data_IF_719284955124
#
_entry.id   IF_719284955124
#
_cell.length_a   1.000
_cell.length_b   1.000
_cell.length_c   1.000
_cell.angle_alpha   90.00
_cell.angle_beta   90.00
_cell.angle_gamma   90.00
#
_symmetry.space_group_name_H-M   'P 1'
#
loop_
_entity.id
_entity.type
_entity.pdbx_description
1 polymer ?
#
# COMPACT_ATOMS: atom_id res chain seq x y z
N UNK A 1 43.45 0.74 1.75
CA UNK A 1 42.22 1.62 2.14
C UNK A 1 42.04 2.63 1.33
N UNK A 2 41.18 1.78 0.15
CA UNK A 2 40.03 2.43 -0.63
C UNK A 2 38.88 3.25 0.11
N UNK A 3 38.84 4.38 1.01
CA UNK A 3 37.60 5.05 0.85
C UNK A 3 36.71 4.67 -0.06
N UNK A 4 35.69 3.72 -0.20
CA UNK A 4 33.91 3.75 -0.68
C UNK A 4 33.25 4.94 -0.06
N UNK A 5 32.67 5.60 -0.76
CA UNK A 5 32.62 6.32 -0.13
C UNK A 5 30.77 6.10 -0.09
N UNK A 6 30.87 5.73 1.00
CA UNK A 6 28.89 4.64 1.04
C UNK A 6 28.00 5.93 0.65
N UNK A 7 27.74 5.91 -0.37
CA UNK A 7 26.55 6.37 -0.91
C UNK A 7 25.26 6.48 0.16
N UNK A 8 24.75 7.41 0.44
CA UNK A 8 23.58 7.96 1.61
C UNK A 8 22.84 7.03 1.07
N UNK A 9 21.79 6.35 1.14
CA UNK A 9 20.62 5.39 1.06
C UNK A 9 19.29 6.45 -0.04
N UNK A 10 19.06 8.66 0.66
CA UNK A 10 18.75 9.03 -0.17
C UNK A 10 18.84 9.15 -2.06
N UNK A 11 20.24 8.77 -2.39
CA UNK A 11 20.46 8.90 -3.26
C UNK A 11 20.22 7.62 -4.32
N UNK A 12 19.84 6.62 -3.90
CA UNK A 12 19.60 5.24 -4.56
C UNK A 12 18.15 5.61 -5.58
N UNK A 13 18.80 4.96 -7.03
CA UNK A 13 17.49 4.74 -7.32
C UNK A 13 16.29 4.08 -7.08
N UNK A 14 15.02 4.58 -6.74
CA UNK A 14 14.06 4.34 -6.50
C UNK A 14 13.46 2.99 -6.78
N UNK A 15 13.62 2.97 -7.95
CA UNK A 15 12.61 1.52 -9.64
C UNK A 15 13.42 0.35 -8.93
N UNK A 16 14.82 0.53 -8.43
CA UNK A 16 15.50 -1.04 -8.12
C UNK A 16 16.49 -0.21 -6.09
N UNK A 17 15.69 0.50 -5.57
CA UNK A 17 16.93 0.45 -4.29
C UNK A 17 16.79 -0.71 -3.49
N UNK A 18 16.32 -1.70 -3.55
CA UNK A 18 16.04 -2.91 -2.61
C UNK A 18 17.76 -3.45 -3.34
N UNK A 19 17.61 -3.72 -4.20
CA UNK A 19 19.07 -4.19 -5.12
C UNK A 19 20.33 -3.43 -4.73
N UNK A 20 20.27 -2.20 -4.40
CA UNK A 20 21.69 -1.26 -4.47
C UNK A 20 21.27 -1.26 -2.53
N UNK A 21 20.49 -1.66 -1.96
CA UNK A 21 21.26 -1.24 -0.20
C UNK A 21 22.52 -2.12 -0.30
N UNK A 22 23.33 -1.64 1.00
CA UNK A 22 24.67 -2.60 1.65
C UNK A 22 24.39 -4.23 1.60
N UNK A 23 25.05 -4.52 1.65
CA UNK A 23 25.24 -6.21 1.86
C UNK A 23 24.77 -6.81 2.95
N UNK A 24 24.79 -5.72 4.08
CA UNK A 24 24.86 -6.11 5.62
C UNK A 24 23.42 -6.00 5.70
N UNK A 25 22.39 -5.17 5.05
CA UNK A 25 20.98 -5.16 4.89
C UNK A 25 20.49 -6.50 4.41
N UNK A 26 21.21 -7.60 3.59
CA UNK A 26 20.08 -8.38 2.67
C UNK A 26 20.16 -9.86 3.16
N UNK A 27 20.33 -9.68 4.70
CA UNK A 27 20.07 -10.84 5.70
C UNK A 27 19.14 -9.87 6.79
N UNK A 28 18.94 -8.67 6.52
CA UNK A 28 17.80 -8.29 7.56
C UNK A 28 16.25 -8.82 6.88
N UNK A 29 15.87 -9.55 7.61
CA UNK A 29 14.62 -9.52 7.59
C UNK A 29 13.88 -8.80 7.41
N UNK A 30 12.78 -8.88 5.97
CA UNK A 30 11.77 -7.93 5.48
C UNK A 30 11.23 -7.08 6.36
N UNK A 31 10.27 -7.72 7.33
CA UNK A 31 9.33 -7.25 8.37
C UNK A 31 10.07 -6.48 9.58
N UNK A 32 11.67 -6.36 9.20
CA UNK A 32 12.46 -5.51 10.03
C UNK A 32 13.27 -3.94 9.11
N UNK A 33 13.00 -4.83 8.10
CA UNK A 33 13.82 -2.82 6.72
C UNK A 33 11.90 -1.78 7.09
N UNK A 34 12.99 -0.71 6.69
CA UNK A 34 11.60 -0.15 6.54
C UNK A 34 11.44 0.37 5.03
N UNK A 35 9.92 -0.03 4.83
CA UNK A 35 9.09 -0.31 3.34
C UNK A 35 8.37 0.59 3.01
N UNK A 36 8.59 1.39 1.85
CA UNK A 36 7.71 2.43 1.83
C UNK A 36 6.22 1.53 0.89
N UNK A 37 4.79 2.25 1.68
CA UNK A 37 4.27 1.87 0.68
C UNK A 37 3.03 2.17 0.10
N UNK A 38 1.61 1.61 -0.43
CA UNK A 38 0.75 2.85 -0.91
C UNK A 38 -0.55 2.33 -0.27
N UNK A 39 -1.90 3.01 0.21
CA UNK A 39 -2.69 3.08 0.30
C UNK A 39 -3.52 3.25 -0.69
N UNK A 40 -4.84 2.42 -0.20
CA UNK A 40 -5.33 2.42 -2.04
C UNK A 40 -4.61 2.41 -3.15
N UNK A 41 -3.70 1.62 -3.39
CA UNK A 41 -2.76 1.85 -4.49
C UNK A 41 -2.97 2.21 -6.22
N UNK A 42 -4.88 1.45 -6.25
CA UNK A 42 -5.13 1.47 -7.55
C UNK A 42 -6.45 2.65 -7.37
N UNK A 43 -6.48 3.27 -7.14
CA UNK A 43 -7.64 4.31 -6.99
C UNK A 43 -7.11 5.95 -8.46
N UNK A 44 -5.66 5.67 -8.85
CA UNK A 44 -5.55 6.43 -9.78
C UNK A 44 -6.47 6.48 -11.19
N UNK A 45 -7.18 5.19 -11.30
CA UNK A 45 -8.10 4.29 -12.30
C UNK A 45 -9.45 4.69 -11.97
N UNK A 46 -9.93 5.30 -10.61
CA UNK A 46 -11.54 5.36 -10.41
C UNK A 46 -12.61 5.60 -11.64
N UNK A 47 -13.66 4.85 -11.69
CA UNK A 47 -14.75 5.75 -12.87
C UNK A 47 -15.43 6.36 -12.12
N UNK A 48 -14.95 7.76 -12.77
CA UNK A 48 -15.64 8.64 -13.01
C UNK A 48 -17.24 8.90 -13.43
N UNK A 49 -17.58 8.05 -13.88
CA UNK A 49 -19.17 7.81 -14.79
C UNK A 49 -19.93 8.36 -13.64
N UNK A 50 -20.81 8.75 -14.38
CA UNK A 50 -22.40 9.07 -14.04
C UNK A 50 -23.10 8.39 -13.24
N UNK A 51 -22.84 7.03 -14.80
CA UNK A 51 -23.24 5.83 -14.61
C UNK A 51 -22.67 4.90 -13.79
N UNK A 52 -21.22 5.17 -13.07
CA UNK A 52 -20.43 3.80 -12.34
C UNK A 52 -21.34 3.80 -11.33
N UNK A 53 -21.35 2.44 -10.28
CA UNK A 53 -21.65 1.82 -9.01
C UNK A 53 -21.35 2.38 -8.45
N UNK A 54 -21.68 3.21 -7.05
CA UNK A 54 -21.19 3.53 -5.87
C UNK A 54 -21.27 2.50 -5.35
N UNK A 55 -19.93 2.26 -4.21
CA UNK A 55 -19.82 1.33 -2.88
C UNK A 55 -21.45 1.20 -2.10
N UNK A 56 -22.22 -0.11 -2.24
CA UNK A 56 -23.48 0.08 -1.22
C UNK A 56 -23.34 0.16 0.20
N UNK A 57 -22.03 -0.33 0.70
CA UNK A 57 -21.72 -0.12 1.87
C UNK A 57 -21.54 1.60 2.56
N UNK A 58 -21.11 2.50 1.34
CA UNK A 58 -21.66 4.16 1.90
C UNK A 58 -22.79 4.59 2.61
N UNK A 59 -22.75 5.66 3.84
CA UNK A 59 -23.31 6.08 4.48
C UNK A 59 -25.01 6.08 3.73
N UNK A 60 -26.13 5.80 4.34
CA UNK A 60 -27.34 6.41 3.90
C UNK A 60 -27.30 7.52 3.24
N UNK A 61 -26.83 8.62 3.74
CA UNK A 61 -26.86 9.81 3.26
C UNK A 61 -26.08 10.08 1.94
N UNK A 62 -25.29 9.26 1.86
CA UNK A 62 -24.31 9.48 0.41
C UNK A 62 -25.14 8.61 -0.49
N UNK A 63 -25.90 7.51 -0.06
CA UNK A 63 -26.58 6.61 -0.89
C UNK A 63 -27.78 7.41 -1.41
N UNK A 64 -28.16 8.26 -0.65
CA UNK A 64 -29.58 8.88 -1.02
C UNK A 64 -29.28 10.27 -2.05
N UNK A 65 -28.06 10.70 -1.63
CA UNK A 65 -27.59 11.96 -2.10
C UNK A 65 -26.86 11.72 -3.37
N UNK A 66 -26.41 10.66 -3.82
CA UNK A 66 -25.85 10.06 -5.42
C UNK A 66 -27.29 9.85 -5.50
N UNK A 67 -28.78 9.40 -5.12
CA UNK A 67 -29.88 8.93 -6.16
C UNK A 67 -30.29 10.28 -6.68
N UNK A 68 -30.07 11.17 -6.00
CA UNK A 68 -31.30 12.57 -6.45
C UNK A 68 -30.08 13.26 -6.98
N UNK A 69 -28.81 13.73 -7.34
CA UNK A 69 -28.41 14.92 -7.08
C UNK A 69 -27.00 14.18 -7.58
N UNK A 70 -26.35 13.48 -8.10
CA UNK A 70 -25.43 12.56 -9.26
C UNK A 70 -24.70 14.02 -9.46
N UNK A 71 -25.32 14.78 -10.76
CA UNK A 71 -24.08 15.59 -11.44
C UNK A 71 -23.56 16.95 -10.54
N UNK A 72 -24.37 17.03 -9.24
CA UNK A 72 -23.15 17.36 -8.02
C UNK A 72 -22.61 16.81 -7.00
N UNK A 73 -23.09 15.53 -6.62
CA UNK A 73 -22.17 15.45 -5.64
C UNK A 73 -20.89 14.26 -6.10
N UNK A 74 -21.26 13.93 -7.40
CA UNK A 74 -20.33 13.10 -7.89
C UNK A 74 -18.64 13.59 -8.33
N UNK A 75 -18.56 14.55 -8.61
CA UNK A 75 -17.27 15.46 -8.75
C UNK A 75 -16.76 15.70 -7.13
N UNK A 76 -17.16 15.86 -6.32
CA UNK A 76 -17.19 15.81 -4.67
C UNK A 76 -16.38 14.78 -4.37
N UNK A 77 -17.05 13.72 -4.15
CA UNK A 77 -16.79 12.33 -4.01
C UNK A 77 -15.88 11.79 -4.44
N UNK A 78 -15.14 12.13 -5.79
CA UNK A 78 -14.59 11.50 -6.95
C UNK A 78 -13.20 12.66 -6.13
N UNK A 79 -12.96 13.72 -5.75
CA UNK A 79 -11.98 14.62 -5.47
C UNK A 79 -11.45 13.40 -4.07
N UNK A 80 -12.39 13.15 -3.04
CA UNK A 80 -12.06 12.55 -1.93
C UNK A 80 -11.46 11.35 -2.06
N UNK A 81 -12.48 10.33 -2.82
CA UNK A 81 -12.01 8.94 -3.34
C UNK A 81 -10.38 9.01 -3.79
N UNK A 82 -9.78 9.78 -4.68
CA UNK A 82 -8.29 9.27 -5.47
C UNK A 82 -7.19 9.80 -4.11
N UNK A 83 -6.62 8.75 -3.93
CA UNK A 83 -5.66 8.46 -2.93
C UNK A 83 -4.33 8.59 -3.81
N UNK A 84 -4.20 7.86 -5.16
CA UNK A 84 -2.68 7.94 -5.76
C UNK A 84 -3.30 8.62 -7.23
N UNK A 85 -2.21 9.02 -8.16
CA UNK A 85 -2.94 9.86 -9.02
C UNK A 85 -2.13 9.23 -10.24
N UNK A 86 -0.57 8.36 -9.55
CA UNK A 86 0.37 7.77 -10.49
C UNK A 86 0.04 6.48 -10.81
N UNK A 87 -0.05 5.66 -11.85
CA UNK A 87 0.00 4.24 -12.33
C UNK A 87 0.60 3.64 -11.23
N UNK A 88 -0.11 1.86 -11.10
CA UNK A 88 0.65 1.23 -10.07
C UNK A 88 2.42 1.11 -11.13
N UNK A 89 2.81 0.93 -12.09
CA UNK A 89 4.11 0.51 -12.18
C UNK A 89 4.69 2.21 -11.76
N UNK A 90 3.79 3.59 -12.26
CA UNK A 90 5.02 4.65 -11.74
C UNK A 90 5.07 4.73 -10.21
N UNK A 91 4.12 4.31 -9.42
CA UNK A 91 4.34 3.80 -7.99
C UNK A 91 5.73 3.22 -7.65
N UNK A 92 5.79 1.85 -8.01
CA UNK A 92 6.80 0.76 -8.29
C UNK A 92 8.36 1.41 -8.53
N UNK A 93 8.29 2.44 -9.93
CA UNK A 93 9.46 3.08 -9.97
C UNK A 93 9.49 4.33 -8.85
N UNK A 94 8.74 4.88 -8.34
CA UNK A 94 8.95 5.35 -7.15
C UNK A 94 9.56 5.26 -6.36
N UNK A 95 9.01 3.81 -6.10
CA UNK A 95 10.35 3.13 -4.81
C UNK A 95 9.00 2.16 -4.05
N UNK A 96 8.09 2.46 -4.13
CA UNK A 96 6.87 1.44 -3.87
C UNK A 96 6.89 0.38 -3.48
N UNK A 97 7.22 -0.69 -2.50
CA UNK A 97 7.08 -1.72 -2.60
C UNK A 97 5.98 -2.46 -1.41
N UNK A 98 5.31 -1.76 -0.91
CA UNK A 98 3.97 -2.37 -0.73
C UNK A 98 2.61 -1.71 -1.17
N UNK A 99 1.30 -2.47 -1.42
CA UNK A 99 0.44 -1.81 -2.27
C UNK A 99 -0.37 -2.67 -1.53
N UNK A 100 -1.86 -1.47 -1.15
CA UNK A 100 -2.69 -1.95 0.02
C UNK A 100 -4.08 -2.35 -1.58
N UNK A 101 -4.31 -3.47 -1.52
CA UNK A 101 -5.43 -3.79 -3.23
C UNK A 101 -6.91 -4.23 -2.41
N UNK A 102 -7.68 -2.81 -2.40
CA UNK A 102 -9.02 -3.50 -1.88
C UNK A 102 -9.68 -4.07 -3.03
N UNK A 103 -10.43 -5.11 -2.78
CA UNK A 103 -10.90 -5.84 -4.09
C UNK A 103 -12.32 -6.08 -3.96
N UNK A 104 -13.06 -5.76 -4.96
CA UNK A 104 -14.87 -5.90 -5.32
C UNK A 104 -14.94 -6.48 -6.12
N UNK A 105 -16.27 -7.14 -6.78
CA UNK A 105 -17.02 -7.32 -7.53
C UNK A 105 -18.12 -6.20 -7.96
N UNK A 106 -18.35 -5.67 -9.37
CA UNK A 106 -18.88 -4.69 -9.18
C UNK A 106 -20.49 -5.14 -9.30
N UNK A 107 -21.78 -4.42 -8.74
CA UNK A 107 -23.31 -5.01 -8.27
C UNK A 107 -23.40 -4.83 -10.20
N UNK A 108 -23.95 -6.19 -10.24
CA UNK A 108 -24.54 -6.47 -11.91
C UNK A 108 -24.15 -6.73 -13.17
N UNK A 109 -22.65 -6.64 -12.55
CA UNK A 109 -21.84 -7.16 -13.32
C UNK A 109 -22.00 -8.97 -13.73
N UNK A 110 -21.98 -9.79 -14.61
CA UNK A 110 -22.49 -10.77 -14.58
C UNK A 110 -21.06 -11.66 -15.35
N UNK A 111 -20.52 -11.14 -15.37
CA UNK A 111 -18.75 -11.46 -15.68
C UNK A 111 -17.94 -12.00 -14.48
N UNK A 112 -17.03 -13.04 -14.08
CA UNK A 112 -16.28 -12.68 -13.17
C UNK A 112 -15.24 -11.93 -12.79
N UNK A 113 -15.24 -10.46 -13.26
CA UNK A 113 -14.34 -9.44 -13.39
C UNK A 113 -14.62 -8.77 -12.13
N UNK A 114 -13.12 -8.62 -11.54
CA UNK A 114 -12.85 -8.14 -10.61
C UNK A 114 -12.60 -6.71 -10.24
N UNK A 115 -12.07 -5.64 -9.56
CA UNK A 115 -12.02 -4.64 -9.63
C UNK A 115 -11.35 -4.06 -8.21
N UNK A 116 -10.85 -3.16 -8.58
CA UNK A 116 -10.85 -2.04 -7.09
C UNK A 116 -11.55 -1.35 -6.71
N UNK A 117 -11.65 -0.59 -5.31
CA UNK A 117 -12.65 -0.04 -5.41
C UNK A 117 -12.20 1.15 -3.98
N UNK A 118 -12.39 1.95 -3.85
CA UNK A 118 -12.07 3.35 -2.53
C UNK A 118 -13.71 4.09 -3.37
N UNK A 119 -15.16 3.86 -2.43
CA UNK A 119 -16.22 4.32 -2.41
C UNK A 119 -16.90 4.11 -4.01
N UNK A 120 -15.95 4.06 -4.82
CA UNK A 120 -16.28 3.63 -6.31
C UNK A 120 -15.03 2.95 -6.71
N UNK A 121 -15.55 2.16 -7.83
CA UNK A 121 -14.61 1.20 -8.82
C UNK A 121 -13.78 1.87 -9.72
N UNK A 122 -13.24 0.90 -10.08
CA UNK A 122 -11.70 1.16 -10.60
C UNK A 122 -12.05 1.16 -12.38
N UNK A 123 -11.99 1.57 -13.41
CA UNK A 123 -12.16 1.44 -14.73
C UNK A 123 -10.97 -0.04 -15.26
N UNK A 124 -9.93 -0.17 -14.85
CA UNK A 124 -9.04 -1.06 -14.86
C UNK A 124 -9.51 -2.47 -13.95
N UNK A 125 -9.45 -3.75 -14.39
CA UNK A 125 -9.37 -5.28 -13.44
C UNK A 125 -8.50 -5.34 -12.70
N UNK A 126 -8.52 -6.33 -11.94
CA UNK A 126 -7.26 -6.94 -11.23
C UNK A 126 -6.46 -7.83 -11.88
N UNK A 127 -7.33 -8.41 -13.12
CA UNK A 127 -5.91 -8.80 -13.88
C UNK A 127 -5.02 -8.19 -14.71
N UNK A 128 -5.42 -6.94 -14.98
CA UNK A 128 -4.67 -6.21 -16.07
C UNK A 128 -3.90 -5.39 -14.53
N UNK A 129 -3.99 -5.11 -13.79
CA UNK A 129 -2.99 -4.33 -12.63
C UNK A 129 -2.34 -5.40 -11.98
N UNK A 130 -2.51 -6.81 -11.94
CA UNK A 130 -1.70 -7.79 -11.54
C UNK A 130 -0.52 -8.12 -12.50
N UNK A 131 -1.16 -7.71 -14.25
CA UNK A 131 -0.17 -7.94 -15.44
C UNK A 131 1.13 -6.97 -15.73
N UNK A 132 0.85 -5.51 -15.28
CA UNK A 132 1.38 -4.56 -14.63
C UNK A 132 2.33 -4.62 -13.80
N UNK A 133 1.84 -5.18 -12.78
CA UNK A 133 2.56 -5.75 -11.86
C UNK A 133 4.02 -6.83 -12.10
N UNK A 134 3.24 -7.75 -12.90
CA UNK A 134 4.37 -8.63 -12.96
C UNK A 134 5.26 -8.39 -14.00
N UNK A 135 4.80 -7.93 -14.83
CA UNK A 135 5.75 -7.00 -16.25
C UNK A 135 6.63 -6.34 -15.81
N UNK A 136 6.75 -5.21 -14.54
CA UNK A 136 7.65 -4.42 -14.05
C UNK A 136 8.47 -5.14 -13.25
N UNK A 137 8.07 -6.67 -12.68
CA UNK A 137 8.78 -7.61 -11.96
C UNK A 137 9.69 -8.37 -12.58
N UNK A 138 9.69 -8.49 -13.79
CA UNK A 138 10.24 -9.29 -15.20
C UNK A 138 11.36 -8.39 -15.10
N UNK A 139 11.48 -7.02 -15.67
CA UNK A 139 12.73 -6.05 -15.54
C UNK A 139 13.34 -5.40 -14.29
N UNK A 140 12.58 -6.09 -13.17
CA UNK A 140 13.32 -5.90 -11.67
C UNK A 140 13.70 -6.82 -10.95
N UNK A 141 14.33 -7.88 -11.76
CA UNK A 141 15.28 -8.92 -10.58
C UNK A 141 15.19 -9.12 -9.35
N UNK A 142 15.70 -7.95 -8.61
CA UNK A 142 16.08 -8.36 -7.11
C UNK A 142 15.22 -7.08 -6.45
N UNK A 143 13.83 -6.98 -7.42
CA UNK A 143 12.71 -5.84 -6.12
C UNK A 143 11.70 -7.19 -5.86
N UNK A 144 10.89 -6.72 -4.36
CA UNK A 144 10.29 -7.57 -4.07
C UNK A 144 9.18 -6.93 -3.38
N UNK A 145 8.14 -7.28 -4.27
CA UNK A 145 6.43 -6.65 -3.87
C UNK A 145 5.25 -7.12 -2.83
N UNK A 146 5.04 -6.40 -2.03
CA UNK A 146 4.08 -7.14 -0.70
C UNK A 146 2.50 -6.66 -1.59
N UNK A 147 1.63 -7.51 -2.06
CA UNK A 147 0.62 -7.23 -2.57
C UNK A 147 -0.76 -7.73 -1.43
N UNK A 148 -0.96 -6.81 -0.81
CA UNK A 148 -2.26 -6.48 0.09
C UNK A 148 -3.67 -7.02 -0.32
N UNK A 149 -4.34 -7.86 -0.17
CA UNK A 149 -5.34 -8.70 -0.76
C UNK A 149 -6.61 -8.27 0.58
N UNK A 150 -7.34 -7.39 1.19
CA UNK A 150 -8.01 -6.75 1.67
C UNK A 150 -9.43 -6.20 1.16
N UNK A 151 -10.06 -5.82 2.20
CA UNK A 151 -11.56 -5.12 1.99
C UNK A 151 -12.29 -6.18 1.23
N UNK A 152 -12.27 -7.40 1.15
CA UNK A 152 -13.56 -7.99 -0.30
C UNK A 152 -14.73 -7.23 -0.14
N UNK A 153 -15.30 -7.05 -1.20
CA UNK A 153 -16.55 -6.69 -1.28
C UNK A 153 -17.46 -7.10 -2.65
N UNK A 154 -18.77 -7.96 -1.83
CA UNK A 154 -19.39 -8.61 -3.31
C UNK A 154 -19.01 -10.03 -3.87
N UNK A 155 -17.28 -10.33 -3.30
CA UNK A 155 -17.25 -11.61 -3.31
C UNK A 155 -17.41 -12.95 -2.85
N UNK A 156 -18.02 -14.14 -3.59
CA UNK A 156 -18.55 -14.75 -3.34
C UNK A 156 -17.21 -16.34 -3.22
N UNK A 157 -17.78 -17.51 -3.11
CA UNK A 157 -16.38 -18.20 -2.66
C UNK A 157 -15.69 -18.48 -4.10
N UNK A 158 -16.24 -18.83 -5.10
CA UNK A 158 -16.14 -19.14 -6.32
C UNK A 158 -14.94 -17.63 -7.00
N UNK A 159 -15.02 -16.38 -6.42
CA UNK A 159 -14.94 -15.36 -6.95
C UNK A 159 -13.41 -15.31 -6.39
N UNK A 160 -13.55 -15.38 -4.83
CA UNK A 160 -11.73 -15.71 -4.29
C UNK A 160 -11.28 -16.78 -4.76
N UNK A 161 -11.60 -17.97 -5.20
CA UNK A 161 -10.73 -19.27 -6.27
C UNK A 161 -10.71 -18.42 -7.34
N UNK A 162 -11.59 -17.74 -8.25
CA UNK A 162 -10.87 -17.38 -9.39
C UNK A 162 -10.00 -16.30 -9.27
N UNK A 163 -9.87 -15.29 -7.68
CA UNK A 163 -8.81 -14.68 -7.52
C UNK A 163 -7.49 -15.06 -7.32
N UNK A 164 -7.35 -16.15 -6.46
CA UNK A 164 -6.42 -16.93 -6.42
C UNK A 164 -5.72 -17.27 -7.35
N UNK A 165 -6.74 -18.09 -8.50
CA UNK A 165 -5.99 -17.98 -9.62
C UNK A 165 -5.55 -18.01 -10.46
N UNK A 166 -5.77 -16.32 -10.33
CA UNK A 166 -5.14 -15.08 -11.35
C UNK A 166 -3.91 -14.66 -10.61
N UNK A 167 -4.27 -14.54 -9.63
CA UNK A 167 -2.83 -14.59 -8.62
C UNK A 167 -1.29 -15.36 -8.93
N UNK A 168 -1.94 -16.87 -9.07
CA UNK A 168 -0.77 -18.01 -9.28
C UNK A 168 -0.36 -17.99 -10.85
N UNK A 169 -1.27 -17.48 -11.34
CA UNK A 169 -0.94 -17.79 -12.96
C UNK A 169 -0.28 -16.59 -13.23
N UNK A 170 -0.44 -15.64 -13.00
CA UNK A 170 0.48 -14.48 -12.95
C UNK A 170 1.56 -14.55 -12.59
N UNK A 171 1.78 -14.54 -11.49
CA UNK A 171 3.16 -14.32 -10.83
C UNK A 171 4.13 -16.41 -10.70
N UNK A 172 3.18 -16.82 -11.02
CA UNK A 172 3.65 -18.08 -10.81
C UNK A 172 5.18 -18.24 -9.89
N UNK A 173 6.29 -18.92 -10.26
CA UNK A 173 7.09 -18.85 -9.35
C UNK A 173 7.63 -17.74 -8.88
N UNK A 174 7.53 -16.71 -8.92
CA UNK A 174 7.82 -15.08 -8.05
C UNK A 174 6.89 -15.28 -6.92
N UNK A 175 6.07 -16.57 -6.34
CA UNK A 175 5.15 -15.89 -5.63
C UNK A 175 5.97 -17.03 -4.00
N UNK A 176 6.38 -16.11 -3.30
CA UNK A 176 7.04 -16.71 -2.01
C UNK A 176 6.18 -17.27 -0.97
N UNK A 177 6.04 -18.78 -0.65
CA UNK A 177 5.33 -19.43 0.29
C UNK A 177 5.93 -18.57 1.74
N UNK A 178 4.44 -18.87 2.36
CA UNK A 178 4.65 -18.31 3.99
C UNK A 178 5.35 -19.13 4.72
N UNK A 179 6.67 -20.18 4.59
CA UNK A 179 7.02 -21.03 5.18
C UNK A 179 8.36 -20.68 4.92
N UNK A 180 8.87 -19.43 4.20
CA UNK A 180 10.23 -18.97 3.73
C UNK A 180 10.86 -17.84 4.45
N UNK A 181 12.02 -17.96 4.73
CA UNK A 181 12.86 -16.83 5.42
C UNK A 181 12.93 -15.98 4.79
N UNK A 182 12.47 -15.02 5.10
CA UNK A 182 12.08 -13.18 4.33
C UNK A 182 13.03 -12.38 4.28
N UNK A 183 14.55 -12.80 3.76
CA UNK A 183 15.86 -12.18 3.44
C UNK A 183 15.81 -11.76 1.90
N UNK A 184 16.15 -10.48 1.67
CA UNK A 184 16.23 -10.23 0.47
C UNK A 184 17.37 -11.36 -0.36
N UNK A 185 18.20 -11.92 0.34
CA UNK A 185 19.59 -12.70 -0.10
C UNK A 185 18.74 -13.75 -0.37
N UNK A 186 17.71 -14.21 0.59
CA UNK A 186 16.89 -15.45 0.43
C UNK A 186 16.21 -15.82 -0.67
N UNK A 187 15.24 -14.53 -0.92
CA UNK A 187 13.80 -14.45 -1.70
C UNK A 187 15.07 -14.30 -3.46
N UNK A 188 16.15 -13.47 -3.13
CA UNK A 188 16.71 -13.33 -5.00
C UNK A 188 17.28 -14.65 -5.19
N UNK A 189 18.00 -15.39 -3.85
CA UNK A 189 18.69 -16.66 -4.54
C UNK A 189 17.39 -17.78 -4.91
N UNK A 190 16.53 -17.65 -4.16
CA UNK A 190 14.98 -18.47 -5.25
C UNK A 190 14.30 -18.01 -6.21
N UNK A 191 14.28 -16.78 -6.17
CA UNK A 191 13.81 -16.18 -7.38
C UNK A 191 12.48 -15.36 -7.01
N UNK A 192 12.22 -15.60 -5.38
CA UNK A 192 10.73 -15.10 -5.11
C UNK A 192 10.90 -13.43 -5.08
N UNK A 193 9.65 -13.35 -5.61
CA UNK A 193 9.34 -11.13 -5.72
C UNK A 193 7.87 -11.09 -5.23
N UNK A 194 7.07 -11.80 -5.10
CA UNK A 194 6.08 -11.42 -4.89
C UNK A 194 5.64 -12.41 -2.89
N UNK A 195 5.26 -11.25 -2.24
CA UNK A 195 4.16 -11.61 -1.10
C UNK A 195 3.13 -11.76 -1.10
N UNK A 196 2.03 -12.63 -1.29
CA UNK A 196 0.52 -12.17 -0.90
C UNK A 196 0.13 -12.26 0.37
N UNK A 197 -0.39 -11.26 0.93
CA UNK A 197 -1.16 -10.95 1.88
C UNK A 197 -2.72 -11.03 1.64
N UNK A 198 -3.16 -11.85 2.18
CA UNK A 198 -4.69 -12.45 2.09
C UNK A 198 -5.92 -12.18 3.35
N UNK A 199 -6.72 -11.39 2.95
CA UNK A 199 -7.69 -11.03 4.53
C UNK A 199 -8.80 -11.46 4.37
N UNK A 200 -9.04 -13.59 4.61
CA UNK A 200 -9.18 -14.39 4.32
C UNK A 200 -9.40 -15.41 4.98
N UNK A 201 -10.28 -16.31 5.15
CA UNK A 201 -9.86 -17.40 6.60
C UNK A 201 -9.60 -18.38 5.10
N UNK A 202 -9.50 -18.72 3.91
CA UNK A 202 -8.66 -19.46 3.09
C UNK A 202 -7.19 -19.02 3.12
N UNK A 203 -7.00 -18.28 3.35
CA UNK A 203 -5.22 -18.13 3.60
C UNK A 203 -4.62 -18.88 4.22
N UNK A 204 -5.08 -19.60 5.37
CA UNK A 204 -4.74 -20.35 6.42
C UNK A 204 -4.43 -22.42 5.84
N UNK A 205 -5.07 -22.62 4.62
CA UNK A 205 -5.45 -23.39 3.83
C UNK A 205 -4.16 -23.61 2.62
N UNK A 206 -3.54 -22.25 2.41
CA UNK A 206 -2.65 -21.97 0.57
C UNK A 206 -1.15 -21.62 1.31
N UNK A 207 -0.45 -22.70 0.80
CA UNK A 207 1.05 -22.49 1.85
C UNK A 207 1.63 -21.09 0.49
N UNK A 208 0.86 -20.21 -0.51
CA UNK A 208 1.52 -19.38 -1.22
C UNK A 208 0.85 -18.04 -0.91
N UNK A 209 -0.15 -18.02 -0.12
CA UNK A 209 -1.18 -16.91 1.15
C UNK A 209 -0.41 -16.92 2.24
N UNK A 210 0.39 -15.50 2.42
CA UNK A 210 0.37 -15.43 3.66
C UNK A 210 -0.49 -14.38 4.37
N UNK A 211 -1.12 -14.65 5.82
CA UNK A 211 -1.79 -14.15 6.57
C UNK A 211 -2.58 -12.29 6.54
N UNK A 212 -3.20 -11.91 6.68
CA UNK A 212 -3.48 -10.58 6.61
C UNK A 212 -2.37 -9.78 7.38
N UNK A 213 -1.56 -8.42 6.92
CA UNK A 213 -0.72 -7.67 7.44
C UNK A 213 -1.78 -6.64 8.24
N UNK A 214 -1.37 -6.53 9.13
CA UNK A 214 -2.08 -5.62 10.13
C UNK A 214 -1.65 -4.47 9.70
N UNK A 215 -2.92 -3.20 9.70
CA UNK A 215 -2.63 -2.17 9.44
C UNK A 215 -3.27 -1.10 10.21
N UNK A 216 -2.25 -0.20 10.98
CA UNK A 216 -2.55 0.86 11.98
C UNK A 216 -2.89 2.10 11.31
N UNK A 217 -4.19 1.82 11.15
CA UNK A 217 -4.99 3.52 10.94
C UNK A 217 -5.30 4.17 12.10
N UNK A 218 -4.76 5.19 12.40
CA UNK A 218 -5.58 5.97 13.42
C UNK A 218 -6.58 6.78 13.12
N UNK A 219 -7.11 6.94 12.06
CA UNK A 219 -8.58 7.27 12.18
C UNK A 219 -8.72 8.90 12.16
N UNK A 220 -7.52 9.70 11.61
CA UNK A 220 -7.76 10.87 12.20
C UNK A 220 -7.67 12.02 10.96
N UNK A 221 -7.83 13.05 10.92
CA UNK A 221 -8.02 14.15 9.81
C UNK A 221 -6.53 15.07 9.98
N UNK A 222 -6.34 15.23 11.36
CA UNK A 222 -5.13 16.61 11.70
C UNK A 222 -3.75 15.53 11.60
N UNK A 223 -2.35 16.07 11.42
CA UNK A 223 -1.36 15.17 11.21
C UNK A 223 -0.63 15.03 12.79
N UNK A 224 -0.74 16.33 13.80
CA UNK A 224 -0.44 16.02 15.05
C UNK A 224 -1.45 14.97 15.71
N UNK A 225 -2.82 14.83 15.52
CA UNK A 225 -3.46 13.68 16.15
C UNK A 225 -3.28 12.68 15.84
N UNK A 226 -2.59 12.35 14.53
CA UNK A 226 -2.13 11.14 14.10
C UNK A 226 -1.00 10.57 14.36
N UNK A 227 0.05 11.57 13.95
CA UNK A 227 1.35 11.32 15.50
C UNK A 227 1.07 10.84 16.92
N UNK A 228 0.13 11.32 17.62
CA UNK A 228 0.08 11.22 19.31
C UNK A 228 -0.64 9.63 19.14
N UNK A 229 -1.48 9.74 18.20
CA UNK A 229 -1.95 7.75 18.09
C UNK A 229 -0.92 7.42 17.88
N UNK A 230 0.33 7.49 17.03
CA UNK A 230 1.20 6.27 16.66
C UNK A 230 2.28 6.34 17.86
N UNK A 231 2.48 7.25 18.47
CA UNK A 231 3.37 7.47 19.57
C UNK A 231 3.09 6.97 20.64
N UNK A 232 1.20 6.89 21.03
CA UNK A 232 1.02 6.03 21.42
C UNK A 232 0.66 4.43 21.14
N UNK A 233 0.39 4.05 20.23
CA UNK A 233 0.84 2.69 20.02
C UNK A 233 1.96 2.25 19.85
N UNK A 234 3.02 2.97 19.87
CA UNK A 234 4.36 2.66 19.94
C UNK A 234 4.98 1.99 21.29
N UNK A 235 4.33 2.68 22.33
CA UNK A 235 4.19 1.99 23.44
C UNK A 235 4.38 0.72 24.05
N UNK A 236 2.77 -0.01 23.30
CA UNK A 236 2.07 -1.13 23.16
C UNK A 236 3.38 -2.41 22.52
N UNK A 237 4.26 -1.59 22.04
CA UNK A 237 4.65 -2.73 21.11
C UNK A 237 4.77 -2.82 19.17
N UNK A 238 5.32 -3.57 18.65
CA UNK A 238 5.12 -3.46 17.66
C UNK A 238 4.03 -4.97 17.20
N UNK A 239 3.57 -5.27 16.00
CA UNK A 239 3.53 -6.57 15.62
C UNK A 239 4.81 -7.61 15.47
N UNK A 240 4.63 -8.98 15.29
CA UNK A 240 5.86 -9.78 15.15
C UNK A 240 6.43 -9.91 13.96
N UNK A 241 5.39 -9.62 12.62
CA UNK A 241 5.52 -9.78 11.58
C UNK A 241 5.84 -8.38 10.58
N UNK A 242 4.86 -8.34 9.32
CA UNK A 242 4.88 -7.08 8.58
C UNK A 242 3.51 -6.57 9.30
N UNK A 243 3.70 -5.31 9.09
CA UNK A 243 2.73 -4.58 9.89
C UNK A 243 2.95 -3.03 9.29
N UNK A 244 1.71 -2.43 8.75
CA UNK A 244 1.92 -0.96 8.21
C UNK A 244 1.77 0.07 9.32
N UNK A 245 2.19 1.26 9.10
CA UNK A 245 1.95 2.10 9.73
C UNK A 245 1.18 3.08 8.83
N UNK A 246 -0.39 3.95 8.19
CA UNK A 246 -0.85 4.33 7.77
C UNK A 246 -0.67 5.85 8.15
N UNK A 247 -0.08 6.84 7.24
CA UNK A 247 0.08 7.98 7.64
C UNK A 247 -1.02 8.74 6.78
N UNK A 248 -2.04 7.93 6.27
CA UNK A 248 -2.78 8.27 5.48
C UNK A 248 -3.96 9.42 6.60
N UNK A 249 -5.25 10.02 6.06
CA UNK A 249 -5.66 10.35 6.83
C UNK A 249 -7.21 10.60 7.02
N UNK A 250 -7.83 10.95 7.50
CA UNK A 250 -9.54 10.02 7.11
C UNK A 250 -10.51 11.35 7.66
N UNK A 251 -11.24 12.18 6.58
CA UNK A 251 -12.10 12.67 6.85
C UNK A 251 -13.54 12.07 6.76
N UNK A 252 -14.38 12.62 7.43
CA UNK A 252 -16.17 12.30 7.92
C UNK A 252 -16.62 13.33 6.51
N UNK A 253 -17.90 12.73 6.36
CA UNK A 253 -18.79 13.63 5.57
C UNK A 253 -18.73 14.73 5.74
N UNK A 254 -18.66 15.33 6.71
CA UNK A 254 -18.82 16.93 7.51
C UNK A 254 -17.77 17.75 7.34
N UNK A 255 -17.02 17.38 7.12
CA UNK A 255 -15.62 18.03 6.46
C UNK A 255 -15.73 18.35 5.02
N UNK A 256 -15.87 16.97 4.11
CA UNK A 256 -16.25 16.92 2.78
C UNK A 256 -17.14 17.98 2.48
N UNK A 257 -18.52 17.88 2.82
CA UNK A 257 -18.85 18.79 2.66
C UNK A 257 -19.18 20.48 3.05
N UNK A 258 -17.79 20.82 4.09
CA UNK A 258 -17.83 22.46 4.23
C UNK A 258 -16.48 22.83 3.49
N UNK A 259 -15.19 21.67 3.16
CA UNK A 259 -14.25 22.09 1.90
C UNK A 259 -14.75 21.67 0.85
N UNK A 260 -15.59 22.23 -0.12
CA UNK A 260 -16.07 22.14 -1.31
C UNK A 260 -14.88 22.26 -2.85
N UNK A 261 -13.74 23.64 -2.25
CA UNK A 261 -13.12 23.46 -2.97
C UNK A 261 -11.64 23.06 -3.01
N UNK A 262 -11.89 21.97 -1.99
CA UNK A 262 -10.66 21.28 -1.78
C UNK A 262 -10.51 19.54 -1.99
N UNK A 263 -9.70 19.13 -2.12
CA UNK A 263 -9.30 17.52 -2.27
C UNK A 263 -8.92 16.81 -1.31
N UNK A 264 -8.54 15.87 -1.55
CA UNK A 264 -7.40 14.59 0.00
C UNK A 264 -5.94 15.13 -0.66
N UNK A 265 -6.25 15.30 -1.92
CA UNK A 265 -4.51 15.82 -2.06
C UNK A 265 -4.44 17.01 -1.71
N UNK A 266 -4.79 18.23 -1.21
CA UNK A 266 -4.97 19.46 -0.70
C UNK A 266 -4.62 19.26 0.42
N UNK A 267 -5.36 18.53 1.36
CA UNK A 267 -5.30 18.54 2.53
C UNK A 267 -4.14 17.40 3.35
N UNK A 268 -4.20 16.64 2.42
CA UNK A 268 -2.12 15.32 2.53
C UNK A 268 -1.72 16.13 2.07
N UNK A 269 -1.14 17.01 1.57
CA UNK A 269 0.13 17.88 0.88
C UNK A 269 0.18 18.68 2.08
N UNK A 270 -1.07 19.65 2.64
CA UNK A 270 -0.33 20.31 3.59
C UNK A 270 0.21 19.85 5.04
N UNK A 271 -0.37 18.18 5.07
CA UNK A 271 -0.10 18.08 6.32
C UNK A 271 1.42 17.36 6.31
N UNK A 272 1.74 16.59 4.89
CA UNK A 272 2.91 15.99 4.65
C UNK A 272 3.85 16.38 4.93
N UNK A 273 4.22 17.75 5.51
CA UNK A 273 5.83 18.65 5.93
C UNK A 273 6.05 17.85 7.05
N UNK A 274 4.90 17.95 8.20
CA UNK A 274 4.92 17.56 9.75
C UNK A 274 4.38 15.93 10.05
N UNK A 275 4.07 15.17 8.37
CA UNK A 275 4.08 13.78 8.63
C UNK A 275 5.68 13.16 8.60
N UNK A 276 6.01 14.08 7.59
CA UNK A 276 7.31 13.33 6.74
C UNK A 276 8.72 13.79 7.79
N UNK A 277 8.24 14.60 8.61
CA UNK A 277 9.11 15.47 9.68
C UNK A 277 9.17 14.19 10.91
N UNK A 278 8.19 13.82 10.86
CA UNK A 278 8.01 12.85 12.35
C UNK A 278 8.32 11.27 11.68
N UNK A 279 8.16 10.67 10.41
CA UNK A 279 8.74 9.88 9.80
C UNK A 279 10.21 9.79 9.65
N UNK A 280 10.66 10.57 9.29
CA UNK A 280 12.17 10.98 9.37
C UNK A 280 13.15 10.35 10.91
N UNK A 281 12.38 10.78 11.97
CA UNK A 281 12.70 10.61 13.36
C UNK A 281 12.42 8.61 13.59
N UNK A 282 11.61 7.93 13.34
CA UNK A 282 11.29 6.84 12.60
C UNK A 282 12.07 5.63 12.43
N UNK A 283 12.64 4.69 13.10
CA UNK A 283 13.70 3.51 13.30
C UNK A 283 13.04 2.28 13.04
N UNK A 284 13.45 1.92 11.79
CA UNK A 284 12.89 0.23 11.54
C UNK A 284 13.72 -0.34 12.74
N UNK A 285 13.66 -2.27 12.25
CA UNK A 285 14.43 -3.15 13.24
C UNK A 285 13.14 -3.56 14.28
N UNK A 286 13.94 -4.51 15.15
CA UNK A 286 12.85 -5.19 15.76
C UNK A 286 12.51 -4.84 17.11
N UNK A 287 13.16 -3.33 17.55
CA UNK A 287 12.61 -2.97 19.21
C UNK A 287 10.79 -2.58 19.09
N UNK A 288 10.30 -2.60 20.29
CA UNK A 288 9.36 -2.29 20.69
C UNK A 288 8.80 -1.34 19.38
N UNK A 289 9.15 -0.34 19.30
CA UNK A 289 9.15 1.19 19.10
C UNK A 289 9.32 1.23 17.46
N UNK A 290 9.72 -0.07 17.03
CA UNK A 290 10.52 0.38 15.96
C UNK A 290 9.38 0.26 14.54
N UNK A 291 9.17 0.71 13.19
CA UNK A 291 8.18 0.21 12.14
C UNK A 291 8.40 -0.46 11.22
N UNK A 292 7.39 -0.41 10.35
CA UNK A 292 7.67 -1.13 9.26
C UNK A 292 7.40 -1.14 8.11
N UNK A 293 6.43 -1.10 7.77
CA UNK A 293 5.89 -0.77 6.23
C UNK A 293 5.21 0.66 6.65
N UNK A 294 5.77 1.57 6.02
CA UNK A 294 4.58 2.85 6.06
C UNK A 294 4.13 3.63 5.05
N UNK A 295 2.83 3.28 4.89
CA UNK A 295 1.98 3.74 3.71
C UNK A 295 1.58 5.08 3.86
N UNK A 296 1.00 5.41 2.58
CA UNK A 296 0.26 6.72 3.18
C UNK A 296 -0.60 7.05 1.32
N UNK A 297 -1.31 8.10 1.41
CA UNK A 297 -2.14 8.56 -0.20
C UNK A 297 -0.92 9.51 -0.52
N UNK A 298 -0.87 9.72 -1.99
CA UNK A 298 -0.26 10.30 -2.90
C UNK A 298 1.73 10.58 -3.09
N UNK A 299 2.02 8.92 -2.56
CA UNK A 299 3.44 8.55 -1.97
C UNK A 299 4.47 9.14 -2.83
N UNK A 300 3.94 9.52 -4.09
CA UNK A 300 4.96 9.61 -5.26
C UNK A 300 5.32 11.45 -5.49
N UNK A 301 4.70 12.03 -4.27
CA UNK A 301 5.14 13.55 -3.87
C UNK A 301 5.69 13.60 -2.46
N UNK A 302 6.47 14.61 -2.22
CA UNK A 302 7.40 15.17 -1.21
C UNK A 302 8.33 14.13 -0.99
N UNK A 303 9.37 13.37 -1.94
CA UNK A 303 10.33 12.43 -1.66
C UNK A 303 9.78 11.64 -0.33
N UNK A 304 8.49 11.24 -0.48
CA UNK A 304 8.05 10.41 0.66
C UNK A 304 8.70 8.22 0.57
N UNK A 305 8.61 8.24 -0.47
CA UNK A 305 9.63 6.94 -0.68
C UNK A 305 10.64 6.95 -0.24
N UNK A 306 11.52 8.09 -0.85
CA UNK A 306 13.25 7.94 -0.51
C UNK A 306 13.58 8.25 1.07
N UNK A 307 12.57 9.18 1.66
CA UNK A 307 12.39 9.29 2.77
C UNK A 307 12.34 7.99 3.95
N UNK A 308 11.45 7.80 3.68
CA UNK A 308 11.43 5.81 4.70
C UNK A 308 12.13 5.13 3.73
N UNK A 309 12.83 5.06 3.03
CA UNK A 309 14.21 3.76 2.55
C UNK A 309 15.10 4.48 3.02
N UNK A 310 15.53 5.61 3.61
CA UNK A 310 16.70 6.10 3.90
C UNK A 310 16.39 5.58 5.50
N UNK A 311 15.70 5.42 6.11
CA UNK A 311 15.39 5.01 7.06
C UNK A 311 16.37 3.60 7.76
N UNK A 312 16.67 2.68 6.86
CA UNK A 312 17.38 1.63 6.78
C UNK A 312 18.70 1.91 7.33
N UNK A 313 19.31 3.22 6.62
CA UNK A 313 20.70 3.38 7.61
C UNK A 313 21.02 3.13 8.88
N UNK A 314 19.61 3.49 9.59
CA UNK A 314 19.59 3.19 11.41
C UNK A 314 19.98 2.06 11.80
N UNK A 315 20.04 0.98 10.44
CA UNK A 315 20.14 -0.55 11.08
C UNK A 315 21.42 -0.61 11.24
N UNK A 316 22.66 0.31 10.36
CA UNK A 316 23.63 -0.52 9.78
C UNK A 316 24.68 0.15 11.26
N UNK A 317 24.13 1.55 11.70
CA UNK A 317 24.51 1.63 12.81
C UNK A 317 24.96 1.11 13.98
N UNK A 318 23.61 -0.29 14.14
CA UNK A 318 23.65 -0.92 15.65
C UNK A 318 24.51 -2.46 14.95
N UNK A 319 25.03 -2.48 13.53
CA UNK A 319 25.58 -3.64 13.40
C UNK A 319 27.18 -3.95 13.83
N UNK A 320 27.65 -2.19 14.28
CA UNK A 320 29.02 -2.14 14.44
C UNK A 320 29.30 -2.22 15.78
#
# INVERSE_FOLDING_TARGET
>A
MSGCSELSLRELPMESWMSHLPCALWDTPLYHLAIPGSHNAVTYCLDMNDRSPVDPMQPDMLQKLDKYMKPLIRPFVYKWAITQEFTIKQQLDCGVRYCDLRIAHRPNDHSTDLYFYHGVYTTLTVEIVLSEIKEWLDAHPKEVVLLSFSHFLGLNQELHIRLLTNIRDTFASKLCPKTEVLTLRNLWALGYQVIVSYEHSISSSHADLWPHIPYWWANKCKAEALIEEFEARKQHGRPGGFFVTGINLTEDLKYICTHPTESLKDLVMSTYPALLGWVREQTPGPRAGSLNIIAGDFITESHFAPTVVTLNEKLLKWSS
#
